data_IF_732762967643
#
_entry.id   IF_732762967643
#
_cell.length_a   1.000
_cell.length_b   1.000
_cell.length_c   1.000
_cell.angle_alpha   90.00
_cell.angle_beta   90.00
_cell.angle_gamma   90.00
#
_symmetry.space_group_name_H-M   'P 1'
#
loop_
_entity.id
_entity.type
_entity.pdbx_description
1 polymer ?
#
# COMPACT_ATOMS: atom_id res chain seq x y z
N UNK A 1 -20.85 -6.97 -32.28
CA UNK A 1 -19.74 -6.91 -31.32
C UNK A 1 -20.10 -7.14 -30.10
N UNK A 2 -19.82 -8.34 -29.44
CA UNK A 2 -20.62 -9.08 -27.56
C UNK A 2 -19.58 -8.18 -26.92
N UNK A 3 -20.53 -7.47 -26.09
CA UNK A 3 -20.07 -6.82 -24.99
C UNK A 3 -19.67 -7.53 -23.91
N UNK A 4 -18.84 -7.52 -23.26
CA UNK A 4 -18.30 -8.40 -22.06
C UNK A 4 -18.15 -7.81 -20.78
N UNK A 5 -19.63 -8.00 -19.75
CA UNK A 5 -19.17 -7.28 -19.04
C UNK A 5 -18.46 -7.97 -17.94
N UNK A 6 -17.80 -7.50 -16.88
CA UNK A 6 -17.47 -8.63 -16.26
C UNK A 6 -17.41 -7.98 -14.50
N UNK A 7 -18.32 -8.54 -13.99
CA UNK A 7 -18.66 -8.75 -12.59
C UNK A 7 -17.73 -9.05 -11.51
N UNK A 8 -17.39 -8.40 -10.39
CA UNK A 8 -16.29 -8.86 -9.30
C UNK A 8 -17.36 -8.95 -8.12
N UNK A 9 -17.37 -10.21 -7.89
CA UNK A 9 -18.24 -10.70 -6.94
C UNK A 9 -17.40 -10.70 -5.76
N UNK A 10 -17.96 -9.81 -4.47
CA UNK A 10 -16.82 -10.10 -3.59
C UNK A 10 -17.50 -11.07 -2.50
N UNK A 11 -16.82 -12.35 -2.33
CA UNK A 11 -17.12 -13.40 -1.68
C UNK A 11 -16.96 -12.95 -0.11
N UNK A 12 -17.97 -12.95 0.86
CA UNK A 12 -18.00 -12.68 2.20
C UNK A 12 -18.37 -14.23 2.92
N UNK A 13 -17.28 -14.92 3.51
CA UNK A 13 -17.31 -15.89 4.17
C UNK A 13 -17.72 -15.35 5.44
N UNK A 14 -19.06 -15.87 5.75
CA UNK A 14 -19.40 -15.51 7.18
C UNK A 14 -19.02 -16.93 7.93
N UNK A 15 -17.65 -17.49 8.77
CA UNK A 15 -17.52 -18.23 9.49
C UNK A 15 -18.18 -18.27 11.06
N UNK A 16 -19.29 -19.02 10.17
CA UNK A 16 -19.97 -19.62 11.61
C UNK A 16 -19.36 -20.72 12.62
N UNK A 17 -18.88 -20.36 13.92
CA UNK A 17 -18.04 -21.38 14.67
C UNK A 17 -19.02 -22.51 15.06
N UNK A 18 -19.19 -23.42 14.76
CA UNK A 18 -20.10 -24.48 15.70
C UNK A 18 -18.70 -25.64 16.28
N UNK A 19 -18.98 -25.40 17.72
CA UNK A 19 -18.51 -26.05 18.53
C UNK A 19 -18.54 -27.74 18.03
N UNK A 20 -17.55 -28.86 18.08
CA UNK A 20 -17.82 -29.75 18.32
C UNK A 20 -16.65 -30.61 19.41
N UNK A 21 -17.19 -31.03 19.89
CA UNK A 21 -16.11 -32.02 21.13
C UNK A 21 -16.01 -33.38 20.75
N UNK A 22 -14.67 -33.86 20.61
CA UNK A 22 -14.06 -35.31 21.82
C UNK A 22 -13.70 -36.63 21.04
N UNK A 23 -12.85 -37.16 20.70
CA UNK A 23 -12.02 -38.32 21.23
C UNK A 23 -12.01 -39.04 20.12
N UNK A 24 -10.83 -39.52 20.02
CA UNK A 24 -10.29 -41.09 19.53
C UNK A 24 -8.87 -40.85 20.02
N UNK A 25 -8.47 -41.99 20.92
CA UNK A 25 -7.23 -42.26 20.96
C UNK A 25 -6.59 -43.29 19.84
N UNK A 26 -5.11 -43.19 19.42
CA UNK A 26 -4.60 -44.18 18.99
C UNK A 26 -3.58 -43.99 18.62
N UNK A 27 -2.49 -44.76 19.91
CA UNK A 27 -1.17 -44.05 19.69
C UNK A 27 -0.30 -45.68 18.50
N UNK A 28 0.50 -44.73 18.31
CA UNK A 28 1.56 -45.38 18.21
C UNK A 28 2.82 -44.43 17.26
N UNK A 29 4.23 -44.77 17.92
CA UNK A 29 5.43 -44.25 17.59
C UNK A 29 6.21 -44.42 16.29
N UNK A 30 6.36 -43.13 16.10
CA UNK A 30 7.08 -42.83 14.59
C UNK A 30 7.62 -40.98 14.46
N UNK A 31 8.69 -41.03 14.97
CA UNK A 31 9.52 -40.34 14.97
C UNK A 31 9.47 -38.65 15.49
N UNK A 32 10.12 -38.76 17.12
CA UNK A 32 10.36 -37.28 17.57
C UNK A 32 11.57 -36.16 16.46
N UNK A 33 11.89 -37.40 15.36
CA UNK A 33 13.07 -36.17 14.33
C UNK A 33 12.09 -35.60 13.00
N UNK A 34 10.78 -36.44 12.94
CA UNK A 34 9.92 -35.71 11.91
C UNK A 34 9.09 -34.40 12.30
N UNK A 35 9.05 -34.34 13.40
CA UNK A 35 8.39 -33.11 14.26
C UNK A 35 9.57 -32.27 14.11
N UNK A 36 10.50 -32.30 14.53
CA UNK A 36 11.66 -30.98 14.35
C UNK A 36 11.55 -30.26 12.88
N UNK A 37 11.33 -31.07 11.84
CA UNK A 37 11.38 -30.49 10.69
C UNK A 37 9.76 -29.76 9.98
N UNK A 38 9.27 -29.87 10.56
CA UNK A 38 7.12 -29.47 10.75
C UNK A 38 7.15 -28.39 11.39
N UNK A 39 8.09 -27.43 12.02
CA UNK A 39 8.54 -26.48 12.62
C UNK A 39 9.21 -25.05 12.10
N UNK A 40 9.49 -25.76 10.96
CA UNK A 40 9.16 -24.31 9.94
C UNK A 40 7.60 -23.95 9.82
N UNK A 41 7.56 -23.08 10.95
CA UNK A 41 6.66 -21.42 11.03
C UNK A 41 6.41 -21.38 9.25
N UNK A 42 5.15 -21.96 9.53
CA UNK A 42 4.41 -21.16 8.15
C UNK A 42 3.70 -20.26 8.46
N UNK A 43 4.09 -19.29 9.87
CA UNK A 43 3.87 -17.61 9.58
C UNK A 43 4.74 -17.21 8.60
N UNK A 44 4.12 -17.44 7.42
CA UNK A 44 4.19 -16.63 5.97
C UNK A 44 3.39 -15.87 6.48
N UNK A 45 3.95 -14.43 6.05
CA UNK A 45 3.18 -13.11 6.77
C UNK A 45 2.18 -13.03 5.64
N UNK A 46 1.06 -13.45 5.45
CA UNK A 46 0.28 -12.51 4.41
C UNK A 46 -0.27 -11.62 4.11
N UNK A 47 0.36 -10.57 4.79
CA UNK A 47 -0.04 -9.01 4.85
C UNK A 47 1.33 -8.73 4.30
N UNK A 48 2.27 -9.11 3.40
CA UNK A 48 3.24 -8.66 2.79
C UNK A 48 2.68 -7.86 1.80
N UNK A 49 2.98 -7.03 1.39
CA UNK A 49 2.52 -5.82 0.02
C UNK A 49 3.47 -6.58 -1.02
N UNK A 50 2.75 -7.09 -2.36
CA UNK A 50 3.31 -7.53 -3.30
C UNK A 50 2.77 -6.45 -4.99
N UNK A 51 3.22 -6.13 -5.35
CA UNK A 51 3.18 -5.53 -6.47
C UNK A 51 3.07 -6.25 -7.66
N UNK A 52 1.85 -6.43 -8.39
CA UNK A 52 1.72 -7.68 -9.11
C UNK A 52 2.43 -7.14 -10.34
N UNK A 53 3.32 -6.51 -10.78
CA UNK A 53 4.17 -5.90 -12.05
C UNK A 53 3.64 -6.16 -13.79
N UNK A 54 2.02 -5.57 -13.09
CA UNK A 54 1.05 -5.56 -14.30
C UNK A 54 1.04 -4.31 -14.76
N UNK A 55 1.21 -3.09 -13.95
CA UNK A 55 1.23 -1.63 -14.28
C UNK A 55 2.72 -1.04 -14.74
N UNK A 56 2.89 -0.02 -15.17
CA UNK A 56 3.68 0.64 -15.26
C UNK A 56 4.41 1.10 -14.13
N UNK A 57 3.24 1.31 -13.19
CA UNK A 57 3.71 1.85 -11.90
C UNK A 57 4.26 0.50 -11.22
N UNK A 58 3.93 -0.53 -11.36
CA UNK A 58 4.19 -1.50 -10.26
C UNK A 58 5.49 -2.09 -10.98
N UNK A 59 6.02 -1.90 -12.17
CA UNK A 59 6.88 -2.18 -12.74
C UNK A 59 8.18 -1.77 -12.85
N UNK A 60 8.42 -0.37 -12.43
CA UNK A 60 9.14 0.64 -11.82
C UNK A 60 9.14 0.40 -10.50
N UNK A 61 8.33 0.27 -9.46
CA UNK A 61 8.66 0.07 -8.27
C UNK A 61 9.31 -1.47 -8.17
N UNK A 62 9.19 -2.45 -8.66
CA UNK A 62 9.51 -4.19 -8.70
C UNK A 62 11.02 -3.59 -9.11
N UNK A 63 11.96 -2.77 -9.80
CA UNK A 63 12.95 -2.33 -10.56
C UNK A 63 13.80 -1.73 -8.63
N UNK A 64 13.03 -0.83 -7.95
CA UNK A 64 13.45 -0.66 -7.10
C UNK A 64 14.13 -1.47 -6.36
N UNK A 65 14.69 -1.08 -5.42
CA UNK A 65 15.44 -2.30 -4.25
C UNK A 65 15.18 -1.71 -2.95
N UNK A 66 13.75 -2.10 -3.03
CA UNK A 66 12.88 -1.46 -1.93
C UNK A 66 12.62 -2.89 -0.56
N UNK A 67 12.58 -2.41 0.35
CA UNK A 67 12.46 -4.00 1.61
C UNK A 67 11.14 -3.36 1.45
N UNK A 68 10.38 -4.01 2.41
CA UNK A 68 9.04 -4.61 2.60
C UNK A 68 8.15 -3.27 3.59
N UNK A 69 8.84 -3.15 4.34
CA UNK A 69 8.58 -1.52 5.16
C UNK A 69 8.56 -0.16 4.10
N UNK A 70 9.42 -0.39 3.11
CA UNK A 70 8.89 0.86 2.34
C UNK A 70 8.16 0.56 1.25
N UNK A 71 7.73 -0.96 0.90
CA UNK A 71 6.64 -1.27 0.09
C UNK A 71 5.34 -1.05 0.81
N UNK A 72 5.28 -1.70 1.90
CA UNK A 72 3.85 -0.95 3.11
C UNK A 72 4.18 0.88 2.79
N UNK A 73 4.54 1.29 3.00
CA UNK A 73 4.98 2.88 3.02
C UNK A 73 4.03 3.23 1.68
N UNK A 74 4.94 2.93 0.66
CA UNK A 74 5.00 2.97 -0.92
C UNK A 74 3.15 2.88 -0.94
N UNK A 75 2.53 1.98 -0.42
CA UNK A 75 1.62 1.65 -0.66
C UNK A 75 0.25 2.43 0.09
N UNK A 76 1.02 2.68 1.26
CA UNK A 76 0.02 3.48 1.87
C UNK A 76 0.32 5.39 1.46
N UNK A 77 1.13 5.13 0.90
CA UNK A 77 0.82 6.68 0.40
C UNK A 77 -0.08 6.68 -1.26
N UNK A 78 0.28 5.98 -1.52
CA UNK A 78 -0.45 5.73 -2.65
C UNK A 78 -2.17 5.67 -2.84
N UNK A 79 -2.19 4.74 -1.74
CA UNK A 79 -3.98 4.73 -1.05
C UNK A 79 -4.25 5.91 -0.71
N UNK A 80 -3.46 6.87 0.59
CA UNK A 80 -3.83 8.00 1.18
C UNK A 80 -4.05 8.69 -0.19
N UNK A 81 -3.64 9.01 -1.51
CA UNK A 81 -3.68 9.86 -2.74
C UNK A 81 -4.88 9.26 -3.14
N UNK A 82 -4.95 7.92 -3.27
CA UNK A 82 -6.34 7.87 -4.03
C UNK A 82 -7.72 8.09 -3.04
N UNK A 83 -7.70 7.89 -1.64
CA UNK A 83 -8.61 8.10 -0.91
C UNK A 83 -8.65 9.82 -0.56
N UNK A 84 -7.82 10.53 -0.59
CA UNK A 84 -8.05 11.70 -0.55
C UNK A 84 -7.91 13.00 -1.57
N UNK A 85 -7.49 12.58 -2.85
CA UNK A 85 -7.59 13.74 -3.99
C UNK A 85 -8.83 14.01 -4.60
N UNK A 86 -9.77 12.59 -4.64
CA UNK A 86 -11.24 12.53 -5.00
C UNK A 86 -12.32 14.59 -3.74
N UNK A 87 -11.43 14.56 -2.95
CA UNK A 87 -12.07 15.79 -2.26
C UNK A 87 -10.88 16.83 -2.91
N UNK A 88 -12.38 17.56 -3.40
CA UNK A 88 -11.71 18.63 -3.92
C UNK A 88 -11.38 19.72 -3.63
N UNK A 89 -11.62 19.91 -1.96
CA UNK A 89 -10.49 21.23 -1.29
C UNK A 89 -9.18 20.38 -0.94
N UNK A 90 -9.11 19.28 -1.41
CA UNK A 90 -7.28 18.45 -1.23
C UNK A 90 -6.84 18.53 -2.94
N UNK A 91 -7.40 17.75 -3.61
CA UNK A 91 -7.49 17.40 -4.77
C UNK A 91 -7.69 18.61 -5.64
N UNK A 92 -7.59 19.59 -5.61
CA UNK A 92 -7.66 20.62 -6.66
C UNK A 92 -7.10 20.53 -8.29
N UNK A 93 -6.25 20.30 -8.25
CA UNK A 93 -5.14 20.29 -9.28
C UNK A 93 -5.38 18.86 -9.89
N UNK A 94 -5.61 17.51 -8.82
CA UNK A 94 -5.77 16.23 -9.10
C UNK A 94 -7.26 16.78 -9.96
N UNK A 95 -8.43 16.81 -9.56
CA UNK A 95 -9.83 17.15 -10.25
C UNK A 95 -9.79 17.92 -11.68
N UNK A 96 -8.91 19.00 -12.02
CA UNK A 96 -8.88 19.60 -13.42
C UNK A 96 -8.27 18.83 -13.99
N UNK A 97 -8.08 17.30 -14.01
CA UNK A 97 -7.19 16.65 -14.62
C UNK A 97 -8.32 15.39 -15.46
N UNK A 98 -9.39 15.81 -14.96
CA UNK A 98 -10.51 14.59 -15.09
C UNK A 98 -10.74 13.53 -13.89
N UNK A 99 -10.06 13.53 -12.57
CA UNK A 99 -10.34 13.15 -11.69
C UNK A 99 -10.21 11.50 -11.68
N UNK A 100 -9.76 11.33 -12.57
CA UNK A 100 -9.86 9.68 -12.63
C UNK A 100 -8.14 9.20 -12.23
N UNK A 101 -8.77 8.12 -11.67
CA UNK A 101 -7.29 7.44 -10.43
C UNK A 101 -5.65 6.73 -11.19
N UNK A 102 -6.70 6.48 -12.97
CA UNK A 102 -5.02 6.61 -13.69
C UNK A 102 -4.34 7.14 -13.63
N UNK A 103 -4.92 8.58 -13.77
CA UNK A 103 -4.30 10.21 -13.65
C UNK A 103 -3.01 10.02 -12.42
N UNK A 104 -3.41 9.12 -11.07
CA UNK A 104 -2.69 9.35 -9.87
C UNK A 104 -1.33 8.11 -10.35
N UNK A 105 -2.13 7.12 -10.46
CA UNK A 105 -0.42 5.98 -10.90
C UNK A 105 0.18 6.45 -11.93
N UNK A 106 -0.24 7.00 -13.05
CA UNK A 106 0.48 7.28 -14.11
C UNK A 106 1.69 9.30 -13.42
N UNK A 107 1.16 9.62 -12.34
CA UNK A 107 1.73 11.06 -12.10
C UNK A 107 2.45 10.55 -10.79
N UNK A 108 2.28 9.56 -9.88
CA UNK A 108 3.30 8.77 -8.75
C UNK A 108 4.20 7.98 -9.76
N UNK A 109 4.01 7.58 -10.77
CA UNK A 109 4.85 6.56 -12.05
C UNK A 109 5.94 7.76 -12.20
N UNK A 110 5.69 8.80 -12.70
CA UNK A 110 6.76 10.32 -13.17
C UNK A 110 7.18 10.51 -12.19
N UNK A 111 6.17 10.80 -10.67
CA UNK A 111 7.58 11.47 -9.95
C UNK A 111 8.46 10.64 -9.06
N UNK A 112 8.32 9.32 -8.91
CA UNK A 112 8.85 8.20 -8.65
C UNK A 112 9.84 7.97 -9.63
N UNK A 113 10.22 8.11 -11.08
CA UNK A 113 11.13 8.03 -11.59
C UNK A 113 11.74 9.31 -12.16
N UNK A 114 11.68 10.46 -11.53
CA UNK A 114 12.69 12.02 -11.76
C UNK A 114 13.42 11.57 -10.20
N UNK A 115 13.36 10.52 -9.28
CA UNK A 115 13.61 10.51 -8.05
C UNK A 115 15.14 9.37 -8.35
N UNK A 116 15.93 9.72 -7.28
CA UNK A 116 16.85 8.29 -6.78
C UNK A 116 16.45 7.66 -5.98
N UNK A 117 16.88 6.58 -6.08
CA UNK A 117 16.74 5.70 -5.06
C UNK A 117 16.53 5.84 -3.75
N UNK A 118 17.65 6.35 -3.20
CA UNK A 118 18.32 7.13 -2.26
C UNK A 118 17.48 8.17 -1.43
N UNK A 119 16.62 8.97 -2.47
CA UNK A 119 16.07 9.66 -1.98
C UNK A 119 14.40 8.98 -1.90
N UNK A 120 13.60 8.29 -2.98
CA UNK A 120 12.75 7.65 -2.25
C UNK A 120 12.94 6.91 -1.06
N UNK A 121 14.26 6.58 -0.60
CA UNK A 121 14.07 5.69 1.01
C UNK A 121 14.15 6.46 1.89
N UNK A 122 14.77 7.78 1.48
CA UNK A 122 14.65 8.98 2.31
C UNK A 122 13.41 9.02 2.86
N UNK A 123 12.22 10.05 1.78
CA UNK A 123 11.09 10.13 2.21
C UNK A 123 10.41 8.64 2.19
N UNK A 124 10.31 7.61 2.59
CA UNK A 124 9.45 6.25 2.95
C UNK A 124 9.46 6.35 4.36
N UNK A 125 10.86 6.20 4.60
CA UNK A 125 11.28 6.63 5.94
C UNK A 125 11.30 7.56 6.50
N UNK A 126 10.44 9.03 6.38
CA UNK A 126 9.82 9.96 6.68
C UNK A 126 8.51 10.20 7.23
N UNK A 127 7.51 9.24 6.03
CA UNK A 127 6.37 9.05 5.87
C UNK A 127 5.72 8.28 7.10
N UNK A 128 6.53 6.76 6.87
CA UNK A 128 6.30 5.68 7.74
C UNK A 128 6.92 6.24 9.60
N UNK A 129 8.01 6.97 9.71
CA UNK A 129 7.95 7.64 10.81
C UNK A 129 6.50 8.44 11.62
N UNK A 130 6.50 9.38 10.82
CA UNK A 130 5.07 10.00 10.95
C UNK A 130 3.98 9.58 11.24
N UNK A 131 3.62 8.27 10.30
CA UNK A 131 2.29 7.39 10.23
C UNK A 131 2.47 6.69 11.61
N UNK A 132 3.09 6.03 11.71
CA UNK A 132 3.83 5.35 13.37
C UNK A 132 3.25 5.86 14.28
N UNK A 133 3.58 7.03 14.30
CA UNK A 133 3.18 7.89 15.20
C UNK A 133 1.81 8.41 15.56
N UNK A 134 0.87 8.58 14.43
CA UNK A 134 -0.39 9.19 14.16
C UNK A 134 -0.91 7.59 14.16
N UNK A 135 -0.62 6.35 13.89
CA UNK A 135 -1.71 5.64 13.41
C UNK A 135 -2.79 4.75 14.69
N UNK A 136 -2.51 5.42 15.93
CA UNK A 136 -2.88 5.42 17.03
C UNK A 136 -4.06 6.17 17.24
N UNK A 137 -4.08 7.41 16.33
CA UNK A 137 -5.23 8.16 16.40
C UNK A 137 -5.96 8.43 15.03
N UNK A 138 -7.22 7.84 14.74
CA UNK A 138 -7.82 7.64 13.43
C UNK A 138 -7.95 9.06 12.95
N UNK A 139 -8.27 10.14 13.74
CA UNK A 139 -8.60 11.87 13.63
C UNK A 139 -6.31 12.23 12.90
N UNK A 140 -5.94 11.94 13.38
CA UNK A 140 -4.54 12.63 13.39
C UNK A 140 -3.96 11.82 12.00
N UNK A 141 -3.80 10.74 12.51
CA UNK A 141 -3.69 9.77 10.96
C UNK A 141 -4.54 10.07 9.82
N UNK A 142 -5.90 10.36 9.59
CA UNK A 142 -6.71 10.95 8.59
C UNK A 142 -5.88 12.35 8.35
N UNK A 143 -5.84 13.29 9.03
CA UNK A 143 -5.08 14.79 9.05
C UNK A 143 -3.95 14.62 8.53
N UNK A 144 -3.06 13.38 8.91
CA UNK A 144 -1.63 13.18 7.75
C UNK A 144 -2.37 12.41 6.39
N UNK A 145 -2.90 11.82 6.43
CA UNK A 145 -3.21 11.59 4.94
C UNK A 145 -3.53 13.02 4.09
N UNK A 146 -4.11 13.43 4.30
CA UNK A 146 -4.73 14.87 4.13
C UNK A 146 -3.26 15.97 3.49
N UNK A 147 -2.61 16.23 4.59
CA UNK A 147 -1.26 16.78 4.28
C UNK A 147 -0.18 16.34 3.25
N UNK A 148 -0.58 14.68 3.28
CA UNK A 148 0.38 14.08 2.39
C UNK A 148 -0.20 14.04 0.75
N UNK A 149 -1.58 14.16 0.59
CA UNK A 149 -2.19 14.56 -0.33
C UNK A 149 -1.89 15.74 -1.21
N UNK A 150 -2.25 16.96 -0.10
CA UNK A 150 -1.93 18.23 -0.44
C UNK A 150 -0.84 18.56 -0.93
N UNK A 151 0.19 17.61 -0.02
CA UNK A 151 1.48 18.03 -0.63
C UNK A 151 1.97 17.42 -2.22
N UNK A 152 0.87 16.57 -2.29
CA UNK A 152 1.19 15.48 -3.68
C UNK A 152 0.74 16.25 -5.20
N UNK A 153 -0.71 16.87 -4.52
CA UNK A 153 -2.08 17.65 -5.47
C UNK A 153 -0.85 18.69 -6.47
N UNK A 154 0.28 19.14 -6.26
CA UNK A 154 0.63 19.89 -7.17
C UNK A 154 1.70 19.35 -8.15
N UNK A 155 1.58 17.95 -8.17
CA UNK A 155 2.48 17.52 -9.55
C UNK A 155 1.31 17.38 -10.44
N UNK A 156 0.12 17.39 -10.28
CA UNK A 156 -0.92 17.35 -11.29
C UNK A 156 -1.06 18.78 -12.13
N UNK A 157 -0.33 19.77 -11.73
CA UNK A 157 0.05 21.21 -12.22
C UNK A 157 1.26 21.78 -12.21
N UNK A 158 1.79 20.70 -12.92
CA UNK A 158 3.57 21.08 -13.19
C UNK A 158 4.88 21.30 -12.53
N UNK A 159 3.95 21.06 -10.90
CA UNK A 159 5.23 20.82 -9.84
C UNK A 159 6.18 20.18 -10.10
N UNK A 160 7.28 20.13 -9.73
CA UNK A 160 8.51 19.49 -10.30
C UNK A 160 8.61 18.03 -8.86
N UNK A 161 8.91 17.28 -9.30
CA UNK A 161 9.15 16.32 -8.28
C UNK A 161 10.57 16.23 -7.10
N UNK A 162 11.50 17.08 -7.44
CA UNK A 162 12.27 17.28 -5.79
C UNK A 162 11.06 18.54 -5.06
N UNK A 163 10.55 19.53 -5.49
CA UNK A 163 9.48 20.27 -4.50
C UNK A 163 8.30 19.05 -3.99
N UNK A 164 7.77 18.14 -4.84
CA UNK A 164 7.06 17.22 -4.08
C UNK A 164 7.89 16.49 -3.07
N UNK A 165 9.05 16.05 -3.24
CA UNK A 165 9.35 15.24 -2.32
C UNK A 165 9.74 15.81 -1.03
N UNK A 166 10.07 17.13 -0.98
CA UNK A 166 10.42 17.95 -0.28
C UNK A 166 9.02 18.05 0.60
N UNK A 167 7.97 18.12 0.04
CA UNK A 167 6.52 18.65 0.51
C UNK A 167 6.27 17.39 1.69
N UNK A 168 6.43 16.10 0.65
CA UNK A 168 5.88 14.85 1.45
C UNK A 168 6.88 14.54 2.77
N UNK A 169 8.05 14.37 2.16
CA UNK A 169 9.26 14.12 3.44
C UNK A 169 8.97 15.25 4.54
N UNK A 170 8.71 16.33 4.71
CA UNK A 170 8.17 17.38 5.90
C UNK A 170 6.84 17.50 5.87
N UNK A 171 6.12 16.67 5.42
CA UNK A 171 4.63 16.00 6.22
C UNK A 171 4.90 15.66 7.12
N UNK A 172 3.96 16.84 8.18
CA UNK A 172 4.17 16.22 9.67
C UNK A 172 2.36 16.15 9.86
#
# INVERSE_FOLDING_TARGET
MKQKIIIFTILAFLFNCTNKNNNAALNNDLDEESQKLQSKSNLVNDNRVEFSKTTPLEKLISGLNLNDAEKETLAFLINSLKEKLADSNIGVNFKNTGGDESKIEETVHKFLSDLKEDEIKEMLAKIKKNKDKKEKNSEELNTYKNTLAGGFDGMFNKTDSKTTFNNLKDAA
#
